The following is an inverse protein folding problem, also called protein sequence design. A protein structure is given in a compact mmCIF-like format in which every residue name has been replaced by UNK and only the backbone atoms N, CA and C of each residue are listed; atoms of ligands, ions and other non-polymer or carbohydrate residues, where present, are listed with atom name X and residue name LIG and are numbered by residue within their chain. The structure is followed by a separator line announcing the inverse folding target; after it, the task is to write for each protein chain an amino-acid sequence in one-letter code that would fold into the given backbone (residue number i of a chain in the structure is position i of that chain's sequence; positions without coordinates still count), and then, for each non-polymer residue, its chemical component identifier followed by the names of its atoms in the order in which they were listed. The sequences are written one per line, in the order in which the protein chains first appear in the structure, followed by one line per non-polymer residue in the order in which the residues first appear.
data_IF_467086832316
#
_entry.id   IF_467086832316
#
_cell.length_a   1.000
_cell.length_b   1.000
_cell.length_c   1.000
_cell.angle_alpha   90.00
_cell.angle_beta   90.00
_cell.angle_gamma   90.00
#
_symmetry.space_group_name_H-M   'P 1'
#
loop_
_entity.id
_entity.type
_entity.pdbx_description
1 polymer ?
#
# COMPACT_ATOMS: atom_id res chain seq x y z
N UNK A 1 10.75 -2.46 17.18
CA UNK A 1 11.76 -2.03 16.32
C UNK A 1 10.66 -1.71 15.11
N UNK A 2 11.47 -0.72 14.66
CA UNK A 2 10.76 -0.42 13.45
C UNK A 2 11.43 -1.16 12.21
N UNK A 3 10.36 -1.41 11.39
CA UNK A 3 10.48 -2.54 9.76
C UNK A 3 10.07 -2.31 8.81
N UNK A 4 9.89 -0.61 8.33
CA UNK A 4 9.69 -0.48 7.15
C UNK A 4 11.15 -0.10 6.53
N UNK A 5 11.32 -0.15 4.87
CA UNK A 5 12.38 0.27 3.81
C UNK A 5 13.07 1.36 4.52
N UNK A 6 12.22 2.38 3.87
CA UNK A 6 13.23 4.29 4.69
C UNK A 6 12.47 4.78 5.84
N UNK A 7 12.82 4.13 6.67
CA UNK A 7 11.74 4.66 8.09
C UNK A 7 10.48 5.33 8.20
N UNK A 8 9.15 4.71 7.52
CA UNK A 8 8.05 5.57 7.20
C UNK A 8 7.58 4.94 8.43
N UNK A 9 7.49 3.81 9.02
CA UNK A 9 7.00 3.78 10.44
C UNK A 9 7.44 4.46 11.32
N UNK A 10 8.89 4.86 11.54
CA UNK A 10 9.57 5.55 12.57
C UNK A 10 8.86 7.45 12.50
N UNK A 11 8.99 7.76 11.23
CA UNK A 11 8.16 9.04 10.49
C UNK A 11 7.27 9.19 10.91
N UNK A 12 6.42 8.34 10.78
CA UNK A 12 4.71 8.35 11.00
C UNK A 12 4.52 8.61 12.72
N UNK A 13 5.22 7.14 13.65
CA UNK A 13 5.42 7.07 14.75
C UNK A 13 5.47 8.46 15.75
N UNK A 14 6.45 8.88 15.05
CA UNK A 14 7.31 9.74 15.68
C UNK A 14 6.54 11.26 15.51
N UNK A 15 6.06 11.60 14.32
CA UNK A 15 5.67 13.11 13.68
C UNK A 15 4.13 12.96 13.58
N UNK A 16 3.84 11.95 13.54
CA UNK A 16 2.13 11.86 13.44
C UNK A 16 1.17 10.71 14.68
N UNK A 17 1.77 9.74 14.51
CA UNK A 17 0.72 9.29 15.71
C UNK A 17 1.16 9.26 17.09
N UNK A 18 1.83 9.27 17.18
CA UNK A 18 2.88 9.45 18.71
C UNK A 18 2.34 8.76 19.64
N UNK A 19 2.64 7.58 19.48
CA UNK A 19 1.93 6.17 20.29
C UNK A 19 0.77 6.24 20.72
N UNK A 20 0.21 6.83 19.28
CA UNK A 20 -1.58 6.93 19.48
C UNK A 20 -1.77 4.69 19.60
N UNK A 21 -2.99 4.52 19.99
CA UNK A 21 -3.32 3.03 20.07
C UNK A 21 -4.54 2.02 19.36
N UNK A 22 -4.32 1.50 19.00
CA UNK A 22 -6.22 0.98 18.82
C UNK A 22 -6.84 1.58 17.07
N UNK A 23 -5.43 1.87 16.37
CA UNK A 23 -5.49 2.75 15.38
C UNK A 23 -6.34 1.60 14.24
N UNK A 24 -6.73 1.43 13.04
CA UNK A 24 -6.80 0.55 11.88
C UNK A 24 -6.06 1.36 10.74
N UNK A 25 -5.53 -0.05 10.41
CA UNK A 25 -4.57 0.61 8.86
C UNK A 25 -5.15 -0.53 7.55
N UNK A 26 -4.89 0.19 6.41
CA UNK A 26 -5.07 -0.66 4.90
C UNK A 26 -3.78 -0.49 4.57
N UNK A 27 -3.16 -1.58 4.54
CA UNK A 27 -1.89 -2.23 3.97
C UNK A 27 -2.08 -2.79 2.61
N UNK A 28 -1.72 -2.19 1.35
CA UNK A 28 -1.93 -2.26 0.12
C UNK A 28 -0.71 -2.69 -0.75
N UNK A 29 -0.66 -3.96 -0.97
CA UNK A 29 0.74 -4.46 -1.40
C UNK A 29 1.61 -5.07 -0.14
N UNK A 30 0.86 -5.68 0.84
CA UNK A 30 1.12 -5.70 2.01
C UNK A 30 2.46 -6.84 2.09
N UNK A 31 3.12 -7.85 0.53
CA UNK A 31 4.07 -8.59 0.79
C UNK A 31 3.67 -9.66 1.83
N UNK A 32 4.69 -10.32 2.62
CA UNK A 32 4.48 -11.36 3.35
C UNK A 32 4.48 -11.16 5.22
N UNK A 33 4.04 -9.48 4.91
CA UNK A 33 3.52 -8.84 6.20
C UNK A 33 4.63 -8.50 7.07
N UNK A 34 5.75 -8.95 6.71
CA UNK A 34 7.11 -8.54 7.84
C UNK A 34 8.08 -7.91 7.17
N UNK A 35 8.71 -8.36 5.80
CA UNK A 35 9.92 -7.98 5.15
C UNK A 35 9.42 -6.43 4.94
N UNK A 36 10.74 -5.65 5.00
CA UNK A 36 10.52 -3.88 5.05
C UNK A 36 8.74 -3.47 5.09
N UNK A 37 7.77 -4.08 6.06
CA UNK A 37 6.50 -3.59 5.83
C UNK A 37 5.91 -2.67 6.54
N UNK A 38 5.01 -1.56 6.01
CA UNK A 38 5.17 -0.36 6.28
C UNK A 38 4.10 -0.16 7.71
N UNK A 39 3.06 -1.56 8.39
CA UNK A 39 2.28 -1.37 9.25
C UNK A 39 2.37 -2.26 10.45
N UNK A 40 3.42 -2.83 10.70
CA UNK A 40 3.77 -4.14 11.10
C UNK A 40 4.31 -3.27 12.55
N UNK A 41 4.66 -2.22 12.89
CA UNK A 41 4.87 -1.50 13.60
C UNK A 41 4.10 -1.39 14.69
N UNK A 42 2.71 -0.75 13.76
CA UNK A 42 1.97 -0.23 14.87
C UNK A 42 0.65 -1.46 14.88
N UNK A 43 0.78 -2.36 14.59
CA UNK A 43 0.32 -3.70 15.06
C UNK A 43 0.78 -4.20 15.93
N UNK A 44 2.35 -4.69 16.16
CA UNK A 44 3.09 -4.76 17.61
C UNK A 44 3.16 -3.85 18.54
N UNK A 45 3.58 -2.83 18.47
CA UNK A 45 4.00 -1.92 19.49
C UNK A 45 2.45 -1.08 19.72
N UNK A 46 1.37 -0.82 19.01
CA UNK A 46 0.43 0.05 19.44
C UNK A 46 -1.12 -0.48 19.23
N UNK A 47 -1.27 -1.88 19.25
CA UNK A 47 -2.40 -2.52 18.72
C UNK A 47 -3.31 -2.58 17.96
N UNK A 48 -2.61 -1.95 16.89
CA UNK A 48 -3.32 -1.55 15.71
C UNK A 48 -4.02 -2.74 15.29
N UNK A 49 -5.13 -2.92 14.10
CA UNK A 49 -5.58 -4.06 13.58
C UNK A 49 -5.33 -3.46 12.27
N UNK A 50 -5.74 -4.38 11.17
CA UNK A 50 -5.96 -3.64 10.01
C UNK A 50 -6.54 -4.94 8.64
N UNK A 51 -6.28 -3.91 7.80
CA UNK A 51 -6.59 -5.17 6.58
C UNK A 51 -5.38 -4.97 5.28
N UNK A 52 -4.51 -6.22 5.44
CA UNK A 52 -3.58 -6.39 4.67
C UNK A 52 -4.01 -7.23 2.87
N UNK A 53 -3.64 -6.90 2.14
CA UNK A 53 -3.79 -7.01 0.48
C UNK A 53 -2.51 -7.66 0.06
N UNK A 54 -2.56 -8.61 -0.52
CA UNK A 54 -1.21 -9.53 -1.17
C UNK A 54 -1.85 -9.95 -2.37
N UNK A 55 -1.88 -9.52 -4.08
CA UNK A 55 -2.30 -10.59 -5.07
C UNK A 55 -1.53 -12.23 -5.38
N UNK A 56 0.03 -11.81 -5.03
CA UNK A 56 0.57 -13.02 -5.30
C UNK A 56 0.10 -14.22 -4.16
N UNK A 57 -0.49 -15.42 -4.68
CA UNK A 57 -1.59 -16.17 -3.81
C UNK A 57 0.10 -16.60 -2.59
N UNK A 58 1.29 -17.38 -3.20
CA UNK A 58 2.48 -18.02 -2.04
C UNK A 58 2.90 -16.55 -1.30
N UNK A 59 3.18 -15.78 -1.70
CA UNK A 59 3.27 -14.48 -0.53
C UNK A 59 2.27 -14.43 0.15
N UNK A 60 0.66 -14.35 0.04
CA UNK A 60 -0.49 -14.15 0.70
C UNK A 60 -0.62 -15.06 1.38
N UNK A 61 0.20 -16.63 1.50
CA UNK A 61 -0.27 -17.48 2.48
C UNK A 61 1.04 -17.11 3.60
N UNK A 62 2.36 -16.92 3.10
CA UNK A 62 3.02 -15.73 4.12
C UNK A 62 2.67 -15.01 5.04
N UNK A 63 1.91 -14.41 4.74
CA UNK A 63 1.10 -13.40 5.07
C UNK A 63 0.35 -13.46 6.17
N UNK A 64 -0.71 -14.66 6.14
CA UNK A 64 -1.76 -15.08 6.34
C UNK A 64 -1.09 -15.74 7.70
N UNK A 65 0.34 -16.67 7.94
CA UNK A 65 0.51 -17.11 9.22
C UNK A 65 1.28 -15.89 9.61
N UNK A 66 2.15 -15.29 9.00
CA UNK A 66 3.09 -14.08 9.82
C UNK A 66 1.79 -13.03 10.43
N UNK A 67 0.42 -12.63 10.01
CA UNK A 67 -0.18 -11.41 10.69
C UNK A 67 -1.34 -12.03 10.78
N UNK A 68 -1.42 -13.32 11.71
CA UNK A 68 -3.17 -13.89 11.66
C UNK A 68 -3.80 -13.25 12.73
N UNK A 69 -3.74 -11.88 13.07
CA UNK A 69 -4.51 -11.31 13.89
C UNK A 69 -5.66 -10.17 12.87
N UNK A 70 -4.63 -10.01 11.61
CA UNK A 70 -5.23 -9.18 10.54
C UNK A 70 -6.25 -9.63 9.67
N UNK A 71 -6.99 -9.15 9.07
CA UNK A 71 -7.77 -9.26 7.68
C UNK A 71 -6.78 -9.42 6.56
N UNK A 72 -6.41 -10.72 6.44
CA UNK A 72 -6.06 -11.02 4.78
C UNK A 72 -6.25 -11.02 4.00
N UNK A 73 -6.45 -10.40 2.60
CA UNK A 73 -7.33 -10.62 1.39
C UNK A 73 -5.86 -10.99 0.19
N UNK A 74 -6.65 -11.88 -0.59
CA UNK A 74 -5.78 -12.47 -1.87
C UNK A 74 -6.34 -11.66 -3.07
N UNK A 75 -6.21 -10.55 -3.14
CA UNK A 75 -6.61 -9.97 -4.52
C UNK A 75 -5.42 -8.79 -4.69
N UNK A 76 -5.50 -8.19 -5.61
CA UNK A 76 -5.04 -6.58 -6.22
C UNK A 76 -5.97 -5.40 -6.09
N UNK A 77 -5.58 -4.32 -5.65
CA UNK A 77 -6.71 -3.00 -5.62
C UNK A 77 -6.09 -2.32 -6.91
N UNK A 78 -7.18 -2.43 -7.81
CA UNK A 78 -7.61 -1.45 -8.38
C UNK A 78 -8.72 -0.92 -9.18
N UNK A 79 -9.10 0.08 -9.65
CA UNK A 79 -10.09 1.16 -10.17
C UNK A 79 -11.35 -0.19 -10.83
N UNK A 80 -11.32 -1.07 -10.15
CA UNK A 80 -11.76 -1.94 -10.85
C UNK A 80 -12.63 -3.48 -10.71
N UNK A 81 -13.40 -4.15 -9.82
CA UNK A 81 -14.21 -5.00 -9.62
C UNK A 81 -13.67 -6.08 -10.47
N UNK A 82 -13.12 -7.38 -10.45
CA UNK A 82 -12.91 -8.50 -11.69
C UNK A 82 -11.38 -9.23 -11.99
N UNK A 83 -10.78 -9.59 -12.62
CA UNK A 83 -9.73 -10.31 -12.78
C UNK A 83 -8.66 -9.14 -13.58
N UNK A 84 -7.74 -9.03 -13.32
CA UNK A 84 -6.52 -8.70 -14.47
C UNK A 84 -4.94 -8.90 -14.21
N UNK A 85 -4.74 -9.10 -15.44
CA UNK A 85 -3.00 -9.88 -15.89
C UNK A 85 -2.14 -8.57 -14.89
N UNK A 86 -1.31 -9.63 -14.38
CA UNK A 86 -0.28 -9.34 -13.32
C UNK A 86 1.27 -9.93 -13.58
N UNK A 87 2.23 -9.19 -13.51
CA UNK A 87 3.64 -9.62 -13.61
C UNK A 87 4.25 -9.88 -12.15
N UNK A 88 4.27 -11.12 -12.10
CA UNK A 88 4.39 -11.98 -11.47
C UNK A 88 6.20 -12.41 -11.17
N UNK A 89 6.88 -11.89 -10.57
CA UNK A 89 7.90 -11.70 -10.14
C UNK A 89 8.91 -12.64 -8.91
N UNK A 90 9.77 -13.39 -9.66
CA UNK A 90 10.42 -14.48 -8.40
C UNK A 90 11.40 -14.37 -8.08
N UNK A 91 12.07 -14.77 -6.64
CA UNK A 91 13.23 -14.16 -6.51
C UNK A 91 13.46 -12.84 -6.05
N UNK A 92 14.79 -12.42 -6.48
CA UNK A 92 15.10 -11.04 -6.11
C UNK A 92 14.27 -9.75 -6.50
N UNK A 93 13.48 -9.95 -7.21
CA UNK A 93 12.83 -9.20 -7.91
C UNK A 93 11.34 -8.83 -7.72
N UNK A 94 11.16 -10.28 -6.78
CA UNK A 94 9.92 -10.60 -6.42
C UNK A 94 9.00 -9.05 -5.98
N UNK A 95 9.88 -8.22 -5.20
CA UNK A 95 9.10 -6.91 -4.27
C UNK A 95 8.47 -6.02 -5.40
N UNK A 96 9.10 -6.16 -6.78
CA UNK A 96 8.45 -4.82 -7.14
C UNK A 96 7.66 -5.72 -8.82
N UNK A 97 6.56 -6.85 -8.32
CA UNK A 97 5.47 -7.13 -8.66
C UNK A 97 4.54 -6.39 -8.91
N UNK A 98 3.19 -6.52 -9.99
CA UNK A 98 2.68 -5.11 -10.32
C UNK A 98 1.79 -5.35 -11.59
N UNK A 99 0.77 -5.15 -11.19
CA UNK A 99 -0.49 -5.17 -12.16
C UNK A 99 -0.05 -4.67 -13.97
N UNK A 100 -0.20 -5.70 -14.55
CA UNK A 100 0.28 -5.04 -16.05
C UNK A 100 0.14 -4.14 -16.55
N UNK A 101 -1.32 -3.61 -16.66
CA UNK A 101 -1.34 -2.27 -17.43
C UNK A 101 -1.45 -1.20 -16.65
N UNK A 102 -1.28 -1.08 -15.43
CA UNK A 102 -0.45 0.19 -15.06
C UNK A 102 1.04 0.01 -14.50
N UNK A 103 1.58 -1.01 -14.88
CA UNK A 103 3.03 -0.94 -14.80
C UNK A 103 3.90 0.21 -15.40
N UNK A 104 4.80 0.85 -14.97
CA UNK A 104 5.47 1.73 -15.24
C UNK A 104 6.53 1.20 -16.22
N UNK A 105 6.86 1.33 -17.42
CA UNK A 105 7.53 0.97 -18.64
C UNK A 105 9.08 1.47 -17.91
N UNK A 106 9.61 1.96 -16.76
CA UNK A 106 10.75 1.93 -15.99
C UNK A 106 10.82 1.18 -15.78
N UNK A 107 10.12 0.40 -14.75
CA UNK A 107 10.34 -0.22 -14.55
C UNK A 107 10.31 -1.87 -15.36
N UNK A 108 9.99 -2.11 -16.19
CA UNK A 108 10.16 -3.24 -17.09
C UNK A 108 11.69 -2.97 -17.57
N UNK A 109 12.25 -1.93 -17.76
CA UNK A 109 13.91 -1.54 -17.63
C UNK A 109 14.23 -2.34 -16.78
N UNK A 110 14.09 -1.75 -15.42
CA UNK A 110 14.67 -1.90 -14.37
C UNK A 110 15.24 -3.61 -14.22
N UNK A 111 13.48 -4.49 -14.06
CA UNK A 111 13.12 -5.57 -13.80
C UNK A 111 14.17 -6.32 -15.36
N UNK A 112 14.39 -6.20 -16.46
CA UNK A 112 14.81 -6.74 -17.13
C UNK A 112 16.50 -7.03 -16.55
N UNK A 113 16.97 -5.62 -16.08
CA UNK A 113 18.37 -5.50 -16.07
C UNK A 113 18.44 -6.25 -14.84
N UNK A 114 18.10 -6.46 -14.26
CA UNK A 114 17.83 -6.97 -12.61
C UNK A 114 17.88 -8.62 -12.42
N UNK A 115 16.74 -9.07 -13.36
CA UNK A 115 16.34 -10.72 -13.59
C UNK A 115 18.01 -11.08 -14.27
N UNK A 116 18.57 -10.42 -15.39
CA UNK A 116 19.70 -10.65 -16.21
C UNK A 116 20.70 -10.87 -14.85
N UNK A 117 20.67 -10.35 -13.86
CA UNK A 117 22.22 -10.33 -13.27
C UNK A 117 22.01 -11.08 -12.56
N UNK A 118 21.01 -11.47 -11.55
CA UNK A 118 20.50 -12.49 -10.71
C UNK A 118 20.06 -13.59 -11.14
N UNK A 119 19.44 -13.87 -12.15
CA UNK A 119 19.08 -15.28 -12.67
C UNK A 119 17.25 -15.09 -12.15
N UNK A 120 16.59 -14.14 -11.86
CA UNK A 120 15.39 -13.81 -10.75
C UNK A 120 14.44 -13.93 -12.72
N UNK A 121 12.89 -14.16 -12.24
CA UNK A 121 12.55 -14.60 -13.68
C UNK A 121 10.99 -13.88 -13.06
N UNK A 122 10.10 -13.54 -14.12
CA UNK A 122 8.47 -13.51 -14.54
C UNK A 122 7.53 -14.01 -15.45
N UNK A 123 6.76 -14.03 -14.83
CA UNK A 123 5.30 -14.63 -15.38
C UNK A 123 4.41 -13.76 -15.23
N UNK A 124 3.36 -14.11 -16.42
CA UNK A 124 2.26 -13.03 -16.47
C UNK A 124 0.98 -14.22 -15.42
N UNK A 125 0.53 -13.51 -14.66
CA UNK A 125 -0.51 -14.51 -13.56
C UNK A 125 -2.03 -13.99 -13.96
N UNK A 126 -3.08 -14.50 -13.92
CA UNK A 126 -4.13 -14.10 -13.78
C UNK A 126 -4.76 -13.83 -11.83
N UNK A 127 -4.98 -12.47 -11.96
CA UNK A 127 -5.20 -11.86 -10.40
C UNK A 127 -6.47 -11.11 -10.07
N UNK A 128 -7.63 -11.80 -9.13
CA UNK A 128 -8.31 -11.01 -8.59
C UNK A 128 -7.81 -9.49 -8.45
N UNK A 129 -9.07 -8.64 -8.65
CA UNK A 129 -8.91 -7.19 -8.29
C UNK A 129 -10.05 -7.05 -7.55
N UNK A 130 -10.09 -5.93 -6.68
CA UNK A 130 -10.98 -4.97 -6.15
C UNK A 130 -11.00 -4.07 -5.34
N UNK A 131 -12.29 -2.97 -6.06
CA UNK A 131 -12.15 -1.90 -5.64
C UNK A 131 -11.73 -1.49 -4.15
N UNK A 132 -11.12 -0.71 -3.74
CA UNK A 132 -11.14 -0.12 -2.02
C UNK A 132 -12.41 -0.24 -1.23
N UNK A 133 -13.08 1.09 -2.32
CA UNK A 133 -14.57 1.10 -2.14
C UNK A 133 -15.14 -0.26 -1.34
N UNK A 134 -15.06 -1.41 -2.24
CA UNK A 134 -15.50 -2.68 -2.17
C UNK A 134 -15.13 -3.32 -0.85
N UNK A 135 -13.65 -3.72 -0.49
CA UNK A 135 -13.25 -4.12 0.36
C UNK A 135 -13.52 -3.25 1.49
N UNK A 136 -13.91 -2.26 2.13
CA UNK A 136 -14.48 -1.23 2.82
C UNK A 136 -15.78 -1.42 3.29
N UNK A 137 -16.48 -1.66 2.61
CA UNK A 137 -18.01 -2.50 2.36
C UNK A 137 -18.14 -3.60 2.93
N UNK A 138 -17.16 -4.36 2.27
CA UNK A 138 -17.69 -5.93 2.81
C UNK A 138 -17.12 -6.00 4.23
N UNK A 139 -16.06 -5.45 4.88
CA UNK A 139 -15.15 -5.38 6.28
C UNK A 139 -16.35 -3.83 7.09
N UNK A 140 -17.43 -3.71 6.70
CA UNK A 140 -17.73 -2.64 7.26
C UNK A 140 -16.65 -1.42 7.93
N UNK A 141 -15.25 -1.17 7.04
CA UNK A 141 -14.70 0.05 7.50
C UNK A 141 -15.19 0.89 7.12
N UNK A 142 -15.29 2.05 7.99
CA UNK A 142 -15.73 3.54 7.71
C UNK A 142 -14.47 4.96 7.98
N UNK A 143 -13.12 4.20 8.73
CA UNK A 143 -12.68 5.36 8.98
C UNK A 143 -11.37 4.00 9.59
N UNK A 144 -10.13 4.96 8.63
CA UNK A 144 -8.73 4.47 8.55
C UNK A 144 -7.83 5.44 9.31
N UNK A 145 -7.10 4.79 10.06
CA UNK A 145 -6.03 5.93 10.28
C UNK A 145 -4.93 5.87 9.37
N UNK A 146 -4.62 4.73 9.15
CA UNK A 146 -3.45 4.94 7.70
C UNK A 146 -3.45 3.77 6.77
N UNK A 147 -3.73 4.51 5.64
CA UNK A 147 -3.49 3.65 4.23
C UNK A 147 -1.81 3.52 3.92
N UNK A 148 -1.11 2.55 3.46
CA UNK A 148 -0.41 2.86 2.96
C UNK A 148 -0.47 1.79 1.78
N UNK A 149 0.39 2.49 0.80
CA UNK A 149 -0.05 1.57 -0.39
C UNK A 149 1.48 1.76 -1.25
N UNK A 150 1.59 1.07 -1.77
CA UNK A 150 3.40 -0.16 -2.55
C UNK A 150 2.84 -0.90 -3.37
N UNK A 151 1.94 -0.71 -4.42
CA UNK A 151 1.61 -1.32 -5.91
C UNK A 151 2.29 -1.44 -7.36
N UNK A 152 3.70 -0.58 -7.02
CA UNK A 152 4.54 -0.42 -8.13
C UNK A 152 3.52 -0.25 -9.43
N UNK A 153 3.61 1.04 -9.65
CA UNK A 153 2.83 1.62 -10.56
C UNK A 153 1.29 1.73 -10.65
N UNK A 154 0.34 1.16 -10.21
CA UNK A 154 -0.68 1.25 -9.66
C UNK A 154 -1.58 2.08 -8.77
N UNK A 155 -0.75 3.33 -7.77
CA UNK A 155 -1.10 3.60 -6.51
C UNK A 155 -2.63 4.98 -7.54
N UNK A 156 -2.05 5.68 -8.22
CA UNK A 156 -2.93 5.86 -8.47
C UNK A 156 -4.98 5.45 -8.79
N UNK A 157 -4.82 4.46 -9.38
CA UNK A 157 -5.84 3.68 -9.47
C UNK A 157 -6.50 3.33 -8.17
N UNK A 158 -5.42 2.81 -7.31
CA UNK A 158 -6.06 2.36 -5.87
C UNK A 158 -6.68 3.53 -5.30
N UNK A 159 -5.90 4.89 -5.48
CA UNK A 159 -6.69 5.82 -4.86
C UNK A 159 -7.88 6.39 -5.53
N UNK A 160 -8.00 6.02 -6.44
CA UNK A 160 -9.54 6.53 -7.85
C UNK A 160 -10.71 5.74 -7.27
N UNK A 161 -10.13 4.47 -6.91
CA UNK A 161 -10.79 2.62 -6.38
C UNK A 161 -11.58 3.61 -4.82
N UNK A 162 -11.12 4.27 -4.48
CA UNK A 162 -11.39 4.98 -2.62
C UNK A 162 -13.02 5.98 -2.56
N UNK A 163 -14.12 5.50 -1.99
CA UNK A 163 -15.15 6.16 -1.96
C UNK A 163 -14.83 6.91 -0.39
N UNK A 164 -14.34 8.49 -0.87
CA UNK A 164 -13.75 9.33 -0.09
C UNK A 164 -15.41 9.80 0.68
N UNK A 165 -16.58 10.24 0.57
CA UNK A 165 -17.67 9.82 0.89
C UNK A 165 -18.31 8.93 1.56
N UNK A 166 -17.75 7.92 1.59
CA UNK A 166 -18.05 6.21 2.74
C UNK A 166 -16.50 6.29 3.96
N UNK A 167 -15.70 6.60 3.59
CA UNK A 167 -15.06 6.26 4.15
C UNK A 167 -13.86 7.36 4.77
N UNK A 168 -13.44 7.37 5.76
CA UNK A 168 -12.55 8.81 5.93
C UNK A 168 -11.05 8.17 6.37
N UNK A 169 -10.30 8.49 5.85
CA UNK A 169 -8.40 7.96 6.19
C UNK A 169 -7.69 9.38 6.15
N UNK A 170 -7.22 9.49 7.91
CA UNK A 170 -6.34 10.48 8.31
C UNK A 170 -4.84 10.69 7.64
N UNK A 171 -4.71 9.53 7.00
CA UNK A 171 -3.48 9.69 6.71
C UNK A 171 -3.12 8.55 5.56
N UNK A 172 -2.39 8.95 4.26
CA UNK A 172 -2.28 8.09 3.25
C UNK A 172 -1.09 8.20 2.56
N UNK A 173 0.08 6.92 2.27
CA UNK A 173 1.00 6.91 2.07
C UNK A 173 0.97 5.81 0.70
N UNK A 174 2.17 6.80 0.47
CA UNK A 174 1.91 5.91 -1.20
C UNK A 174 3.43 6.12 -1.96
N UNK A 175 3.89 5.24 -2.38
CA UNK A 175 5.22 4.84 -3.07
C UNK A 175 5.58 5.57 -4.33
N UNK A 176 6.53 6.86 -4.34
CA UNK A 176 7.04 7.84 -4.94
C UNK A 176 8.64 7.52 -6.04
N UNK A 177 8.08 6.53 -7.00
CA UNK A 177 9.61 5.81 -7.51
C UNK A 177 10.14 6.78 -8.58
N UNK A 178 9.36 7.37 -8.76
CA UNK A 178 9.82 8.65 -9.89
C UNK A 178 8.76 9.80 -9.76
N UNK A 179 9.90 10.95 -9.57
CA UNK A 179 9.63 12.11 -9.09
C UNK A 179 8.39 12.79 -10.36
N UNK A 180 7.87 12.75 -11.05
CA UNK A 180 7.05 12.74 -12.35
C UNK A 180 5.47 12.10 -12.17
N UNK A 181 5.90 11.07 -11.56
CA UNK A 181 4.58 10.07 -11.35
C UNK A 181 3.46 10.76 -10.09
N UNK A 182 4.16 11.05 -9.06
CA UNK A 182 2.98 11.78 -8.43
C UNK A 182 2.32 13.08 -8.04
N UNK A 183 2.74 13.76 -8.59
CA UNK A 183 2.22 15.05 -8.93
C UNK A 183 0.53 15.44 -9.37
N UNK A 184 0.15 14.40 -10.20
CA UNK A 184 -1.51 14.68 -10.39
C UNK A 184 -1.99 13.87 -9.52
N UNK A 185 -1.81 12.62 -8.18
CA UNK A 185 -2.00 12.01 -7.23
C UNK A 185 -2.25 13.12 -5.95
N UNK A 186 -1.13 13.67 -6.05
CA UNK A 186 -0.95 15.01 -5.21
C UNK A 186 -2.19 15.72 -5.17
N UNK A 187 -2.30 16.44 -6.31
CA UNK A 187 -3.28 17.23 -6.89
C UNK A 187 -4.79 16.59 -6.50
N UNK A 188 -5.03 15.68 -6.88
CA UNK A 188 -6.28 14.38 -6.47
C UNK A 188 -6.69 14.87 -5.10
N UNK A 189 -5.47 13.99 -4.88
CA UNK A 189 -6.10 14.36 -3.10
C UNK A 189 -5.77 15.74 -2.65
N UNK A 190 -5.00 16.56 -2.62
CA UNK A 190 -5.45 17.74 -2.40
C UNK A 190 -6.85 18.62 -2.20
N UNK A 191 -7.94 18.24 -3.40
CA UNK A 191 -8.89 18.52 -3.61
C UNK A 191 -9.90 17.34 -2.75
N UNK A 192 -9.31 16.58 -2.17
CA UNK A 192 -10.20 15.71 -1.00
C UNK A 192 -9.75 16.24 0.08
N UNK A 193 -8.94 17.25 0.48
CA UNK A 193 -8.90 17.57 1.65
C UNK A 193 -7.62 17.26 2.00
N UNK A 194 -6.78 16.82 1.91
CA UNK A 194 -5.22 16.11 2.31
C UNK A 194 -4.12 17.42 1.74
N UNK A 195 -3.19 17.23 2.72
CA UNK A 195 -1.78 18.11 2.48
C UNK A 195 -0.79 17.05 2.43
N UNK A 196 0.20 17.39 1.95
CA UNK A 196 1.62 16.84 1.77
C UNK A 196 2.19 17.18 3.02
N UNK A 197 2.73 16.22 4.04
CA UNK A 197 3.24 15.97 5.06
C UNK A 197 5.46 15.70 5.19
N UNK A 198 5.22 14.88 4.39
CA UNK A 198 6.50 13.89 4.13
C UNK A 198 6.79 13.89 2.79
N UNK A 199 7.80 13.78 2.06
CA UNK A 199 8.23 13.22 0.84
C UNK A 199 9.51 12.96 0.40
N UNK A 200 9.65 11.42 0.66
CA UNK A 200 11.03 10.65 0.49
C UNK A 200 10.90 9.82 -0.77
N UNK A 201 10.96 8.77 -0.74
CA UNK A 201 11.03 7.41 -1.25
C UNK A 201 9.41 7.38 -1.53
N UNK A 202 8.53 7.79 -0.63
CA UNK A 202 7.05 7.51 -0.58
C UNK A 202 6.45 9.52 0.13
N UNK A 203 5.67 9.70 -0.33
CA UNK A 203 4.90 10.58 -0.06
C UNK A 203 3.83 10.18 0.99
N UNK A 204 3.47 11.46 2.38
CA UNK A 204 2.47 11.00 3.15
C UNK A 204 1.95 12.21 3.20
N UNK A 205 0.64 12.07 2.83
CA UNK A 205 -0.59 13.36 2.85
C UNK A 205 -1.44 12.85 4.20
N UNK A 206 -1.98 13.90 5.02
CA UNK A 206 -2.52 14.26 6.05
C UNK A 206 -4.22 15.01 5.64
N UNK A 207 -5.70 14.20 6.09
CA UNK A 207 -6.46 15.40 6.10
C UNK A 207 -6.35 15.98 6.75
N UNK A 208 -7.09 17.01 6.09
CA UNK A 208 -6.55 18.44 7.29
C UNK A 208 -8.05 18.14 8.53
N UNK A 209 -8.63 17.91 8.36
CA UNK A 209 -9.83 16.99 9.53
C UNK A 209 -8.99 16.22 10.95
N UNK A 210 -8.40 15.63 10.21
CA UNK A 210 -7.29 14.27 10.90
C UNK A 210 -7.54 14.98 11.89
N UNK A 211 -7.57 13.93 13.57
CA UNK A 211 -7.14 14.54 14.81
C UNK A 211 -5.45 14.55 14.97
N UNK A 212 -4.78 13.98 14.05
CA UNK A 212 -3.05 13.89 13.97
C UNK A 212 -2.75 15.33 13.29
N UNK A 213 -3.54 16.34 12.17
CA UNK A 213 -2.76 17.00 11.63
C UNK A 213 -2.39 18.56 12.73
N UNK A 214 -2.78 18.56 13.86
CA UNK A 214 -2.59 19.69 14.60
C UNK A 214 -1.63 19.41 16.17
N UNK A 215 -1.58 18.28 15.91
CA UNK A 215 -0.74 17.62 17.18
C UNK A 215 0.86 17.68 17.42
#
# INVERSE_FOLDING_TARGET
MFHSQDKQDYYLETNVFKGYKDGIFIDVGAHDGVSINNTLYFEQQNNWTGINIEPIKSVYDSLTLNRPTCININCAVSNTDGNAEFICNKGYTEMISGLKDSYDPRHFVRLHAENNQTGATSDVITVQTKRLETICNEYNINHVNYLSIDVEGAEFDVIKSINFDAVFIDVIGFENNYEDSSPHIIRYLERKGYIVIHKSLDIFMIHKDSIFYKN
#
